data_IF_127470449620
#
_entry.id   IF_127470449620
#
_cell.length_a   1.000
_cell.length_b   1.000
_cell.length_c   1.000
_cell.angle_alpha   90.00
_cell.angle_beta   90.00
_cell.angle_gamma   90.00
#
_symmetry.space_group_name_H-M   'P 1'
#
loop_
_entity.id
_entity.type
_entity.pdbx_description
1 polymer ?
#
# COMPACT_ATOMS: atom_id res chain seq x y z
N UNK A 1 6.45 -27.84 10.47
CA UNK A 1 6.97 -26.56 10.71
C UNK A 1 5.91 -25.55 10.11
N UNK A 2 4.75 -25.75 9.90
CA UNK A 2 3.41 -24.47 9.33
C UNK A 2 3.62 -23.79 10.02
N UNK A 3 4.25 -22.05 9.64
CA UNK A 3 4.45 -21.18 10.21
C UNK A 3 3.50 -20.29 9.64
N UNK A 4 2.36 -19.92 10.54
CA UNK A 4 1.03 -19.18 10.25
C UNK A 4 1.29 -17.85 9.67
N UNK A 5 2.00 -17.00 9.90
CA UNK A 5 2.93 -15.74 10.03
C UNK A 5 3.09 -15.36 8.19
N UNK A 6 4.07 -16.93 7.58
CA UNK A 6 4.26 -16.75 5.99
C UNK A 6 3.09 -17.24 5.71
N UNK A 7 2.19 -17.81 6.35
CA UNK A 7 1.16 -18.27 5.35
C UNK A 7 -0.08 -16.85 4.90
N UNK A 8 0.09 -16.40 5.87
CA UNK A 8 -0.58 -14.67 5.74
C UNK A 8 0.19 -14.47 5.65
N UNK A 9 1.61 -13.98 4.99
CA UNK A 9 2.38 -13.02 3.81
C UNK A 9 2.10 -13.46 2.30
N UNK A 10 2.24 -14.77 2.26
CA UNK A 10 1.96 -15.27 0.91
C UNK A 10 0.41 -15.14 0.26
N UNK A 11 -0.50 -15.02 1.67
CA UNK A 11 -1.82 -15.12 0.73
C UNK A 11 -2.16 -13.29 0.83
N UNK A 12 -1.94 -12.50 1.40
CA UNK A 12 -1.71 -11.38 1.30
C UNK A 12 -1.33 -10.53 0.15
N UNK A 13 -0.35 -11.17 -0.10
CA UNK A 13 0.33 -10.79 -1.63
C UNK A 13 -0.63 -11.63 -3.10
N UNK A 14 -1.39 -12.56 -2.69
CA UNK A 14 -1.95 -12.72 -4.13
C UNK A 14 -2.86 -11.51 -4.76
N UNK A 15 -2.81 -11.95 -6.11
CA UNK A 15 -3.62 -10.87 -6.58
C UNK A 15 -3.39 -9.06 -6.20
N UNK A 16 -2.32 -8.30 -5.92
CA UNK A 16 -1.79 -7.49 -5.50
C UNK A 16 -2.41 -6.31 -6.21
N UNK A 17 -1.59 -6.89 -8.19
CA UNK A 17 -1.48 -5.90 -8.92
C UNK A 17 -2.78 -5.84 -9.92
N UNK A 18 -4.05 -7.14 -9.58
CA UNK A 18 -5.47 -6.58 -10.16
C UNK A 18 -6.03 -6.00 -9.23
N UNK A 19 -5.77 -5.63 -7.52
CA UNK A 19 -6.37 -5.08 -6.93
C UNK A 19 -5.85 -3.81 -6.88
N UNK A 20 -4.75 -3.55 -7.53
CA UNK A 20 -4.47 -1.94 -7.96
C UNK A 20 -4.71 -1.57 -9.07
N UNK A 21 -4.89 -2.34 -10.07
CA UNK A 21 -5.44 -1.90 -11.32
C UNK A 21 -6.95 -1.62 -11.31
N UNK A 22 -7.40 -2.42 -10.24
CA UNK A 22 -9.30 -1.92 -10.27
C UNK A 22 -8.96 -0.84 -9.21
N UNK A 23 -8.01 0.03 -8.48
CA UNK A 23 -8.46 1.07 -7.73
C UNK A 23 -7.99 2.15 -7.80
N UNK A 24 -7.23 2.03 -8.74
CA UNK A 24 -5.93 3.60 -9.72
C UNK A 24 -6.38 3.77 -10.82
N UNK A 25 -7.06 2.69 -11.56
CA UNK A 25 -7.67 3.25 -12.35
C UNK A 25 -8.85 4.40 -13.13
N UNK A 26 -7.94 5.50 -13.28
CA UNK A 26 -8.84 7.10 -13.71
C UNK A 26 -8.56 7.80 -12.76
N UNK A 27 -7.49 7.42 -11.10
CA UNK A 27 -6.83 8.42 -11.06
C UNK A 27 -5.87 9.21 -10.99
N UNK A 28 -6.41 10.83 -10.88
CA UNK A 28 -5.15 11.94 -11.37
C UNK A 28 -4.08 11.95 -10.50
N UNK A 29 -4.15 11.92 -9.44
CA UNK A 29 -3.36 12.11 -8.63
C UNK A 29 -3.45 11.43 -7.30
N UNK A 30 -2.42 10.40 -7.18
CA UNK A 30 -1.87 9.61 -6.41
C UNK A 30 -0.46 9.63 -5.39
N UNK A 31 -0.95 9.27 -4.61
CA UNK A 31 -0.05 9.62 -3.25
C UNK A 31 0.71 7.95 -2.73
N UNK A 32 1.73 7.63 -2.88
CA UNK A 32 2.16 6.28 -2.44
C UNK A 32 2.89 6.48 -1.19
N UNK A 33 2.50 5.96 0.21
CA UNK A 33 3.62 6.29 1.37
C UNK A 33 3.81 4.53 1.88
N UNK A 34 5.01 4.35 1.46
CA UNK A 34 5.49 2.84 2.16
C UNK A 34 6.28 3.00 3.68
N UNK A 35 5.46 1.72 3.93
CA UNK A 35 5.82 1.79 5.73
C UNK A 35 6.20 0.54 6.03
N UNK A 36 7.01 0.03 6.32
CA UNK A 36 8.05 -0.83 6.72
C UNK A 36 8.01 -1.24 8.17
N UNK A 37 7.13 -0.79 8.90
CA UNK A 37 7.06 -0.85 9.89
C UNK A 37 5.35 -0.42 10.66
N UNK A 38 4.54 -1.09 11.53
CA UNK A 38 3.50 -0.62 12.31
C UNK A 38 4.00 0.95 12.90
N UNK A 39 4.93 1.33 13.23
CA UNK A 39 5.18 2.18 14.01
C UNK A 39 5.03 3.61 13.03
N UNK A 40 5.91 2.97 11.81
CA UNK A 40 6.07 4.15 10.28
C UNK A 40 4.70 4.32 10.30
N UNK A 41 3.70 3.32 10.18
CA UNK A 41 2.50 3.54 9.89
C UNK A 41 1.36 4.85 10.94
N UNK A 42 1.47 4.53 11.76
CA UNK A 42 1.33 5.62 13.15
C UNK A 42 1.86 6.74 12.91
N UNK A 43 3.19 6.74 12.60
CA UNK A 43 3.76 8.64 12.46
C UNK A 43 3.28 8.83 11.14
N UNK A 44 3.05 7.72 9.78
CA UNK A 44 2.61 8.41 8.83
C UNK A 44 1.07 8.73 8.81
N UNK A 45 0.20 8.45 9.55
CA UNK A 45 -1.26 9.07 9.50
C UNK A 45 -1.40 9.97 10.07
N UNK A 46 -1.14 11.25 10.85
CA UNK A 46 -1.30 12.59 10.79
C UNK A 46 -0.86 13.04 9.43
N UNK A 47 -0.05 12.98 8.33
CA UNK A 47 0.33 13.18 6.96
C UNK A 47 -1.20 12.66 6.53
N UNK A 48 -0.85 11.56 6.33
CA UNK A 48 -2.10 10.75 5.49
C UNK A 48 -3.76 11.40 5.70
N UNK A 49 -3.73 11.65 7.25
CA UNK A 49 -5.15 12.37 7.12
C UNK A 49 -5.23 13.83 6.65
N UNK A 50 -4.08 14.65 6.18
CA UNK A 50 -3.89 16.19 6.33
C UNK A 50 -3.80 16.05 5.02
N UNK A 51 -3.16 14.98 4.23
CA UNK A 51 -3.26 15.20 2.59
C UNK A 51 -4.46 15.01 2.22
N UNK A 52 -5.40 14.08 2.49
CA UNK A 52 -7.06 13.90 2.32
C UNK A 52 -7.44 15.03 2.63
N UNK A 53 -7.42 15.33 3.40
CA UNK A 53 -8.15 16.96 3.99
C UNK A 53 -8.02 18.52 3.07
N UNK A 54 -6.58 18.30 2.68
CA UNK A 54 -6.06 18.81 1.75
C UNK A 54 -6.35 18.80 -0.16
N UNK A 55 -6.30 17.33 -0.31
CA UNK A 55 -6.44 17.10 -1.65
C UNK A 55 -7.79 15.94 -1.17
N UNK A 56 -8.85 16.30 -1.16
CA UNK A 56 -10.00 14.79 -1.06
C UNK A 56 -9.80 13.95 -2.05
N UNK A 57 -9.78 14.24 -3.18
CA UNK A 57 -9.85 13.73 -4.44
C UNK A 57 -8.64 12.39 -4.86
N UNK A 58 -7.43 13.09 -4.05
CA UNK A 58 -6.45 12.41 -4.13
C UNK A 58 -6.30 10.98 -4.10
N UNK A 59 -5.84 9.67 -4.38
CA UNK A 59 -6.05 8.74 -4.07
C UNK A 59 -4.67 8.08 -3.31
N UNK A 60 -4.72 7.57 -1.82
CA UNK A 60 -4.08 7.87 -1.07
C UNK A 60 -3.50 5.97 -0.66
N UNK A 61 -2.55 5.33 -1.14
CA UNK A 61 -2.00 3.96 -1.24
C UNK A 61 -1.30 3.77 -0.04
N UNK A 62 -1.05 2.89 1.08
CA UNK A 62 0.15 2.73 1.78
C UNK A 62 0.54 1.21 1.82
N UNK A 63 1.70 0.91 1.74
CA UNK A 63 2.27 -0.34 1.88
C UNK A 63 2.72 -0.91 2.59
N UNK A 64 2.54 -2.21 3.44
CA UNK A 64 2.85 -2.28 4.68
C UNK A 64 3.61 -4.29 4.06
N UNK A 65 4.87 -3.49 4.95
CA UNK A 65 6.15 -4.94 4.51
C UNK A 65 5.72 -6.29 5.18
N UNK A 66 5.03 -5.71 6.14
CA UNK A 66 4.85 -7.11 7.78
C UNK A 66 3.35 -7.34 7.83
N UNK A 67 3.18 -8.91 7.99
CA UNK A 67 1.91 -9.23 8.55
C UNK A 67 1.14 -8.82 9.58
N UNK A 68 1.66 -8.96 11.00
CA UNK A 68 1.38 -7.92 11.54
C UNK A 68 0.78 -6.47 11.72
N UNK A 69 1.41 -5.93 10.72
CA UNK A 69 1.04 -4.39 10.44
C UNK A 69 0.14 -4.33 9.69
N UNK A 70 -0.17 -5.04 8.25
CA UNK A 70 -0.78 -5.27 7.46
C UNK A 70 -2.44 -5.80 8.02
N UNK A 71 -2.38 -6.92 8.87
CA UNK A 71 -3.87 -7.11 9.34
C UNK A 71 -4.26 -6.46 10.30
N UNK A 72 -3.52 -5.39 11.15
CA UNK A 72 -4.10 -4.17 12.01
C UNK A 72 -4.70 -3.06 11.28
N UNK A 73 -4.29 -3.14 9.87
CA UNK A 73 -4.01 -1.84 9.11
C UNK A 73 -5.22 -1.74 7.69
N UNK A 74 -4.76 -3.29 7.52
CA UNK A 74 -5.84 -2.98 5.65
C UNK A 74 -7.08 -2.32 5.45
N UNK A 75 -7.86 -2.39 6.50
CA UNK A 75 -9.29 -1.59 6.69
C UNK A 75 -9.13 -0.32 6.87
N UNK A 76 -7.86 0.26 6.87
CA UNK A 76 -7.22 1.75 7.61
C UNK A 76 -8.25 2.93 6.69
N UNK A 77 -9.16 3.61 6.97
CA UNK A 77 -10.50 4.67 6.09
C UNK A 77 -9.35 5.44 5.54
N UNK A 78 -8.44 6.19 6.11
CA UNK A 78 -7.89 7.35 5.83
C UNK A 78 -6.34 6.71 4.74
N UNK A 79 -6.85 5.48 4.14
CA UNK A 79 -6.19 4.92 2.94
C UNK A 79 -6.89 4.19 1.80
N UNK A 80 -7.18 4.81 0.22
CA UNK A 80 -8.34 4.21 -0.64
C UNK A 80 -7.37 2.95 -0.20
N UNK A 81 -5.73 2.53 -0.24
CA UNK A 81 -5.49 1.24 -0.38
C UNK A 81 -4.33 0.98 0.59
N UNK A 82 -4.55 -0.24 1.38
CA UNK A 82 -3.45 -0.82 1.99
C UNK A 82 -3.16 -2.25 1.44
N UNK A 83 -2.12 -2.07 1.26
CA UNK A 83 -1.63 -3.25 0.59
C UNK A 83 -0.42 -3.77 0.76
N UNK A 84 0.24 -5.01 0.47
CA UNK A 84 1.51 -5.52 0.93
C UNK A 84 2.52 -5.17 -0.29
N UNK A 85 3.60 -4.90 0.40
CA UNK A 85 4.98 -4.40 -1.25
C UNK A 85 4.92 -5.74 -2.09
N UNK A 86 4.77 -5.57 -3.34
CA UNK A 86 5.09 -6.75 -4.02
C UNK A 86 6.94 -7.50 -3.36
N UNK A 87 6.48 -8.61 -3.69
CA UNK A 87 7.86 -9.19 -3.71
C UNK A 87 8.82 -8.44 -4.37
N UNK A 88 10.21 -8.86 -3.87
CA UNK A 88 11.33 -8.45 -4.86
C UNK A 88 12.02 -9.43 -5.79
N UNK A 89 11.01 -10.21 -6.52
CA UNK A 89 11.12 -10.65 -7.36
C UNK A 89 11.13 -9.76 -9.12
N UNK A 90 11.49 -10.52 -9.83
CA UNK A 90 11.52 -10.07 -11.49
C UNK A 90 11.34 -8.87 -11.70
N UNK A 91 12.44 -8.02 -12.42
CA UNK A 91 12.12 -6.83 -12.87
C UNK A 91 10.91 -6.21 -13.06
N UNK A 92 9.83 -6.84 -13.68
CA UNK A 92 8.76 -6.59 -13.71
C UNK A 92 8.04 -6.01 -12.68
N UNK A 93 7.41 -7.00 -11.70
CA UNK A 93 6.54 -7.02 -10.49
C UNK A 93 6.97 -5.36 -10.19
N UNK A 94 7.90 -5.21 -10.10
CA UNK A 94 8.59 -3.69 -9.08
C UNK A 94 7.97 -2.34 -10.31
N UNK A 95 8.20 -2.45 -11.90
CA UNK A 95 7.84 -1.51 -12.42
C UNK A 95 6.18 -1.47 -12.43
N UNK A 96 5.72 -2.53 -12.74
CA UNK A 96 4.26 -2.63 -12.78
C UNK A 96 3.47 -1.96 -11.49
N UNK A 97 4.43 -2.60 -10.48
CA UNK A 97 3.76 -1.71 -9.16
C UNK A 97 3.66 0.10 -9.29
N UNK A 98 4.98 0.21 -9.68
CA UNK A 98 5.17 1.51 -9.65
C UNK A 98 4.36 2.22 -11.37
N UNK A 99 4.39 1.39 -11.98
CA UNK A 99 3.30 2.08 -13.67
C UNK A 99 1.92 2.37 -13.08
N UNK A 100 1.23 1.25 -12.06
CA UNK A 100 0.00 1.23 -11.98
C UNK A 100 -0.37 2.43 -11.17
N UNK A 101 0.98 2.77 -9.52
CA UNK A 101 0.49 3.65 -8.96
C UNK A 101 0.84 5.31 -9.49
N UNK A 102 1.46 5.47 -10.46
CA UNK A 102 2.11 6.32 -10.54
C UNK A 102 1.71 7.41 -9.69
N UNK A 103 2.29 7.71 -8.86
CA UNK A 103 2.71 8.34 -7.65
C UNK A 103 2.85 9.63 -7.92
N UNK A 104 2.52 10.40 -7.88
CA UNK A 104 3.10 12.05 -8.25
C UNK A 104 3.61 12.47 -7.07
N UNK A 105 3.19 12.24 -5.85
CA UNK A 105 4.25 12.17 -4.83
C UNK A 105 4.78 11.07 -4.04
N UNK A 106 5.78 10.24 -3.64
CA UNK A 106 6.29 9.19 -2.71
C UNK A 106 7.16 9.51 -1.25
N UNK A 107 6.48 8.83 -0.81
CA UNK A 107 7.23 9.03 0.77
C UNK A 107 7.44 7.81 1.21
N UNK A 108 8.80 7.67 2.12
CA UNK A 108 9.64 6.78 2.53
C UNK A 108 9.22 6.63 4.01
#
# INVERSE_FOLDING_TARGET
MWNHKAALWIRGRKNIFQKLESGVAGSKASVWIHCSSLGEFEQGRPVMEKIKSRFPDSVISADVFFPSGYEIRKDYPGADHVLYLPMDSKKNDKKNFLTLLIPRWSFL
#
